data_IF_462992633618
#
_entry.id   IF_462992633618
#
_cell.length_a   1.000
_cell.length_b   1.000
_cell.length_c   1.000
_cell.angle_alpha   90.00
_cell.angle_beta   90.00
_cell.angle_gamma   90.00
#
_symmetry.space_group_name_H-M   'P 1'
#
loop_
_entity.id
_entity.type
_entity.pdbx_description
1 polymer ?
#
# COMPACT_ATOMS: atom_id res chain seq x y z
N UNK A 1 -10.64 6.30 -7.09
CA UNK A 1 -11.30 4.87 -6.59
C UNK A 1 -12.77 5.45 -5.86
N UNK A 2 -13.29 4.30 -6.61
CA UNK A 2 -14.48 4.55 -6.13
C UNK A 2 -15.27 3.36 -5.49
N UNK A 3 -16.22 3.40 -4.12
CA UNK A 3 -16.56 2.17 -3.01
C UNK A 3 -18.24 2.34 -3.65
N UNK A 4 -18.22 1.41 -4.46
CA UNK A 4 -19.57 0.40 -4.76
C UNK A 4 -20.23 -0.57 -3.20
N UNK A 5 -21.05 -0.17 -2.96
CA UNK A 5 -21.63 -1.51 -1.81
C UNK A 5 -23.17 -1.89 -2.47
N UNK A 6 -23.38 -3.02 -2.70
CA UNK A 6 -24.21 -4.11 -3.62
C UNK A 6 -25.66 -3.62 -2.40
N UNK A 7 -26.85 -3.48 -3.10
CA UNK A 7 -28.01 -3.48 -2.78
C UNK A 7 -28.88 -4.53 -1.98
N UNK A 8 -28.68 -5.43 -2.01
CA UNK A 8 -28.56 -7.17 -1.51
C UNK A 8 -27.58 -6.76 -0.02
N UNK A 9 -26.41 -6.12 0.45
CA UNK A 9 -26.27 -5.81 1.47
C UNK A 9 -26.56 -4.57 1.96
N UNK A 10 -27.19 -3.58 1.78
CA UNK A 10 -27.86 -2.81 2.52
C UNK A 10 -28.69 -3.03 2.63
N UNK A 11 -29.66 -4.08 2.65
CA UNK A 11 -31.24 -4.19 2.64
C UNK A 11 -30.82 -5.65 3.99
N UNK A 12 -29.43 -6.27 3.62
CA UNK A 12 -29.23 -7.13 4.75
C UNK A 12 -28.85 -6.23 6.28
N UNK A 13 -28.64 -5.08 6.33
CA UNK A 13 -27.77 -4.64 7.18
C UNK A 13 -28.76 -3.60 7.86
N UNK A 14 -30.02 -3.72 7.43
CA UNK A 14 -30.60 -2.31 7.46
C UNK A 14 -30.31 -0.82 6.81
N UNK A 15 -29.57 -0.97 6.25
CA UNK A 15 -28.65 0.41 5.56
C UNK A 15 -29.50 1.20 4.34
N UNK A 16 -30.85 0.25 3.89
CA UNK A 16 -30.78 0.88 2.70
C UNK A 16 -31.73 2.00 2.81
N UNK A 17 -32.43 2.35 4.06
CA UNK A 17 -33.71 3.37 4.09
C UNK A 17 -32.57 4.71 5.07
N UNK A 18 -32.49 6.00 4.58
CA UNK A 18 -32.31 7.16 4.85
C UNK A 18 -32.36 7.66 6.25
N UNK A 19 -31.61 7.60 7.23
CA UNK A 19 -32.36 8.04 8.26
C UNK A 19 -32.32 7.62 9.41
N UNK A 20 -32.71 6.01 9.18
CA UNK A 20 -33.21 5.31 10.43
C UNK A 20 -32.04 3.93 10.06
N UNK A 21 -30.84 4.12 9.89
CA UNK A 21 -29.67 3.14 10.27
C UNK A 21 -28.59 3.74 10.91
N UNK A 22 -28.12 2.76 11.56
CA UNK A 22 -26.88 3.22 12.29
C UNK A 22 -25.76 3.63 10.91
N UNK A 23 -25.46 5.07 11.32
CA UNK A 23 -24.14 5.45 10.66
C UNK A 23 -22.71 5.16 10.89
N UNK A 24 -22.89 4.84 12.09
CA UNK A 24 -21.52 4.06 12.68
C UNK A 24 -20.94 2.46 11.76
N UNK A 25 -21.88 1.68 11.16
CA UNK A 25 -21.88 0.90 10.23
C UNK A 25 -21.07 0.65 9.29
N UNK A 26 -21.19 2.52 8.33
CA UNK A 26 -20.95 2.77 7.15
C UNK A 26 -19.86 3.55 7.63
N UNK A 27 -19.40 4.17 8.41
CA UNK A 27 -18.21 4.63 9.19
C UNK A 27 -17.45 3.34 9.03
N UNK A 28 -17.59 2.66 9.67
CA UNK A 28 -16.26 1.33 9.76
C UNK A 28 -15.98 0.44 8.10
N UNK A 29 -17.02 0.60 7.29
CA UNK A 29 -16.73 -0.20 6.49
C UNK A 29 -15.86 0.94 5.31
N UNK A 30 -16.34 2.72 5.25
CA UNK A 30 -15.77 3.75 4.87
C UNK A 30 -14.16 3.70 5.37
N UNK A 31 -14.04 3.62 6.63
CA UNK A 31 -12.60 3.32 7.11
C UNK A 31 -12.09 2.47 6.54
N UNK A 32 -12.42 1.21 6.72
CA UNK A 32 -11.71 0.34 6.38
C UNK A 32 -11.55 0.19 4.78
N UNK A 33 -12.01 0.88 3.88
CA UNK A 33 -11.46 1.37 2.84
C UNK A 33 -10.40 2.12 2.41
N UNK A 34 -10.57 3.52 3.03
CA UNK A 34 -9.86 4.70 3.76
C UNK A 34 -8.31 3.86 3.96
N UNK A 35 -8.81 2.94 4.82
CA UNK A 35 -7.53 2.09 5.45
C UNK A 35 -6.77 1.23 4.41
N UNK A 36 -7.31 0.81 3.06
CA UNK A 36 -6.69 0.34 1.95
C UNK A 36 -5.80 0.32 1.83
N UNK A 37 -5.25 1.99 1.71
CA UNK A 37 -3.84 3.21 2.15
C UNK A 37 -2.78 2.41 2.95
N UNK A 38 -3.70 2.03 3.83
CA UNK A 38 -2.71 2.13 5.45
C UNK A 38 -2.13 0.24 5.02
N UNK A 39 -2.82 -0.51 4.53
CA UNK A 39 -2.60 -2.10 4.27
C UNK A 39 -1.69 -2.08 2.92
N UNK A 40 -2.13 -1.43 1.91
CA UNK A 40 -1.14 -0.59 0.66
C UNK A 40 0.23 -0.35 1.01
N UNK A 41 0.32 0.20 2.43
CA UNK A 41 1.80 0.64 3.33
C UNK A 41 2.32 0.25 3.52
N UNK A 42 3.18 -0.28 2.40
CA UNK A 42 4.55 -0.39 3.00
C UNK A 42 5.30 0.70 2.89
N UNK A 43 4.70 0.82 4.07
CA UNK A 43 5.74 2.63 4.58
C UNK A 43 6.90 2.09 5.30
N UNK A 44 8.02 2.54 4.76
CA UNK A 44 9.32 3.07 5.34
C UNK A 44 10.01 1.58 5.18
N UNK A 45 10.92 1.76 4.29
CA UNK A 45 12.22 2.49 4.57
C UNK A 45 13.03 0.94 4.92
N UNK A 46 12.89 -0.12 4.04
CA UNK A 46 14.07 -1.35 4.21
C UNK A 46 13.67 -2.17 2.67
N UNK A 47 15.00 -2.45 2.06
CA UNK A 47 14.43 -3.78 1.22
C UNK A 47 14.16 -4.88 1.78
N UNK A 48 13.00 -5.29 2.37
CA UNK A 48 12.19 -5.71 2.84
C UNK A 48 11.84 -6.82 1.80
N UNK A 49 12.64 -8.13 1.59
CA UNK A 49 12.13 -9.59 0.89
C UNK A 49 10.48 -9.46 1.15
N UNK A 50 9.27 -10.41 0.27
CA UNK A 50 8.13 -10.88 0.92
C UNK A 50 8.46 -12.05 1.81
N UNK A 51 9.85 -12.71 2.33
CA UNK A 51 9.19 -13.91 2.95
C UNK A 51 9.61 -13.44 4.45
N UNK A 52 10.50 -11.75 4.41
CA UNK A 52 11.29 -10.94 5.80
C UNK A 52 9.75 -10.33 5.99
N UNK A 53 8.43 -9.98 5.53
CA UNK A 53 7.46 -9.21 5.91
C UNK A 53 6.95 -10.30 6.03
N UNK A 54 7.03 -11.97 5.53
CA UNK A 54 5.40 -12.63 6.37
C UNK A 54 5.96 -12.89 7.36
N UNK A 55 7.18 -12.98 7.67
CA UNK A 55 7.78 -13.46 9.39
C UNK A 55 7.96 -11.90 9.95
N UNK A 56 8.43 -10.71 9.79
CA UNK A 56 7.95 -10.02 10.79
C UNK A 56 6.42 -9.89 11.38
N UNK A 57 5.48 -9.50 10.08
CA UNK A 57 3.96 -9.83 10.30
C UNK A 57 3.40 -11.32 11.32
N UNK A 58 4.32 -11.79 11.49
CA UNK A 58 4.32 -13.24 12.42
C UNK A 58 3.04 -14.36 11.03
N UNK A 59 3.44 -14.05 9.88
CA UNK A 59 1.81 -14.90 9.26
C UNK A 59 2.73 -16.03 8.93
N UNK A 60 3.41 -16.16 9.02
CA UNK A 60 4.74 -17.33 8.76
C UNK A 60 5.10 -17.87 9.96
N UNK A 61 5.47 -19.26 10.49
CA UNK A 61 6.16 -19.89 11.63
C UNK A 61 7.53 -19.81 11.44
N UNK A 62 7.76 -20.53 9.73
CA UNK A 62 9.46 -20.15 9.82
C UNK A 62 9.62 -19.62 8.76
N UNK A 63 11.49 -19.20 8.75
CA UNK A 63 12.06 -18.55 7.60
C UNK A 63 11.64 -19.67 5.95
N UNK A 64 11.55 -20.65 6.20
CA UNK A 64 11.94 -22.01 5.31
C UNK A 64 10.55 -21.89 5.27
N UNK A 65 9.57 -21.46 5.30
CA UNK A 65 7.99 -21.22 4.54
C UNK A 65 7.76 -19.89 4.30
N UNK A 66 8.46 -18.92 4.78
CA UNK A 66 8.49 -17.63 4.19
C UNK A 66 8.83 -17.68 3.02
N UNK A 67 10.32 -18.34 2.73
CA UNK A 67 10.53 -18.48 1.34
C UNK A 67 10.42 -19.15 0.34
N UNK A 68 9.70 -19.97 0.68
CA UNK A 68 8.83 -21.06 -0.41
C UNK A 68 7.50 -20.56 -0.45
N UNK A 69 6.76 -19.76 0.24
CA UNK A 69 5.75 -18.51 -0.44
C UNK A 69 6.29 -17.25 -1.14
N UNK A 70 7.76 -16.83 -0.88
CA UNK A 70 7.62 -15.85 -1.52
C UNK A 70 8.20 -16.21 -2.92
N UNK A 71 9.20 -17.54 -3.23
CA UNK A 71 9.25 -18.28 -4.45
C UNK A 71 7.92 -18.73 -5.67
N UNK A 72 6.93 -18.94 -4.63
CA UNK A 72 5.65 -18.95 -5.07
C UNK A 72 5.32 -17.38 -6.05
N UNK A 73 5.56 -16.64 -4.64
CA UNK A 73 4.90 -15.31 -5.78
C UNK A 73 5.79 -14.98 -6.80
N UNK A 74 7.09 -15.15 -6.93
CA UNK A 74 8.10 -14.46 -7.84
C UNK A 74 7.46 -15.40 -8.95
N UNK A 75 7.56 -17.10 -9.07
CA UNK A 75 6.77 -17.32 -10.34
C UNK A 75 5.47 -17.18 -10.47
N UNK A 76 4.57 -16.49 -10.02
CA UNK A 76 3.57 -15.92 -10.49
C UNK A 76 3.73 -14.64 -11.12
N UNK A 77 4.31 -13.88 -10.69
CA UNK A 77 4.98 -12.61 -10.74
C UNK A 77 5.80 -12.72 -12.59
N UNK A 78 6.78 -13.82 -12.73
CA UNK A 78 7.24 -14.00 -14.26
C UNK A 78 6.53 -14.33 -14.90
N UNK A 79 4.82 -14.94 -14.54
CA UNK A 79 3.84 -15.85 -15.59
C UNK A 79 4.07 -17.31 -15.51
N UNK A 80 4.98 -17.82 -14.46
CA UNK A 80 5.45 -19.10 -14.91
C UNK A 80 4.53 -19.93 -14.54
N UNK A 81 4.16 -21.40 -14.83
CA UNK A 81 3.26 -22.24 -14.24
C UNK A 81 3.67 -22.84 -12.47
N UNK A 82 2.75 -22.31 -11.53
CA UNK A 82 3.26 -22.40 -10.28
C UNK A 82 3.61 -24.30 -9.83
N UNK A 83 2.56 -25.16 -10.94
CA UNK A 83 3.03 -26.89 -10.30
C UNK A 83 3.11 -27.16 -9.10
N UNK A 84 2.28 -26.45 -8.09
CA UNK A 84 1.77 -27.37 -6.56
C UNK A 84 0.08 -27.51 -6.85
N UNK A 85 0.20 -28.36 -5.57
CA UNK A 85 -1.56 -28.60 -5.87
C UNK A 85 -2.22 -27.82 -4.76
N UNK A 86 -3.46 -28.07 -5.19
CA UNK A 86 -4.44 -27.02 -5.33
C UNK A 86 -4.66 -26.21 -4.04
N UNK A 87 -3.94 -27.66 -2.78
CA UNK A 87 -4.17 -27.09 -1.32
C UNK A 87 -3.21 -26.01 -1.24
N UNK A 88 -1.74 -26.27 -1.65
CA UNK A 88 -0.66 -25.31 -1.11
C UNK A 88 -0.77 -23.97 -1.98
N UNK A 89 -1.32 -23.85 -3.17
CA UNK A 89 -1.88 -22.42 -3.94
C UNK A 89 -3.11 -22.09 -2.66
N UNK A 90 -3.70 -22.34 -2.26
CA UNK A 90 -4.74 -21.58 -1.14
C UNK A 90 -3.90 -20.77 -0.09
N UNK A 91 -2.64 -22.14 0.37
CA UNK A 91 -2.31 -21.72 1.70
C UNK A 91 -1.48 -20.84 1.21
N UNK A 92 -0.77 -20.40 0.05
CA UNK A 92 0.10 -19.39 0.14
C UNK A 92 -0.55 -18.39 -0.87
N UNK A 93 -1.65 -18.47 -1.47
CA UNK A 93 -2.35 -17.54 -1.96
C UNK A 93 -3.23 -16.53 -0.43
N UNK A 94 -3.58 -17.38 0.99
CA UNK A 94 -4.52 -16.93 2.28
C UNK A 94 -3.33 -16.08 2.67
N UNK A 95 -2.03 -16.14 2.58
CA UNK A 95 -0.73 -15.76 3.35
C UNK A 95 -0.24 -14.54 2.19
N UNK A 96 0.15 -14.56 0.98
CA UNK A 96 0.08 -13.54 0.14
C UNK A 96 -0.79 -12.51 0.46
N UNK A 97 -2.60 -12.69 0.28
CA UNK A 97 -3.66 -11.97 0.36
C UNK A 97 -3.17 -10.78 1.72
N UNK A 98 -2.54 -11.45 2.91
CA UNK A 98 -2.52 -10.20 3.87
C UNK A 98 -1.71 -9.20 3.70
N UNK A 99 -0.54 -9.63 2.86
CA UNK A 99 -0.14 -8.51 2.43
C UNK A 99 -0.38 -8.05 0.95
N UNK A 100 -1.54 -8.27 0.87
CA UNK A 100 -1.83 -7.39 -0.73
C UNK A 100 -1.69 -8.19 -1.70
N UNK A 101 -1.24 -9.10 -1.84
CA UNK A 101 -0.91 -10.14 -3.08
C UNK A 101 -1.44 -10.78 -3.18
N UNK A 102 -2.29 -11.03 -4.69
CA UNK A 102 -3.12 -11.89 -4.72
C UNK A 102 -3.31 -12.29 -6.75
N UNK A 103 -2.65 -13.91 -6.08
CA UNK A 103 -2.29 -14.46 -7.11
C UNK A 103 -3.06 -15.52 -7.51
N UNK A 104 -4.48 -15.21 -7.18
CA UNK A 104 -5.39 -16.07 -7.58
C UNK A 104 -6.28 -14.63 -8.94
N UNK A 105 -5.62 -13.89 -9.14
CA UNK A 105 -6.10 -12.94 -9.95
C UNK A 105 -4.59 -13.03 -11.26
N UNK A 106 -4.74 -12.26 -12.41
CA UNK A 106 -3.97 -12.60 -13.31
C UNK A 106 -2.95 -11.59 -12.87
N UNK A 107 -1.94 -11.75 -13.05
CA UNK A 107 -0.83 -11.01 -12.81
C UNK A 107 -0.76 -9.56 -14.18
N UNK A 108 -1.13 -8.16 -13.24
CA UNK A 108 -1.27 -6.99 -14.06
C UNK A 108 -0.13 -6.65 -14.40
N UNK A 109 0.99 -6.78 -15.19
CA UNK A 109 1.94 -6.51 -15.69
C UNK A 109 2.35 -5.23 -16.18
N UNK A 110 0.93 -4.57 -16.48
CA UNK A 110 0.60 -3.19 -16.50
C UNK A 110 0.98 -1.96 -15.09
N UNK A 111 0.69 -2.65 -14.22
CA UNK A 111 0.60 -2.23 -12.40
C UNK A 111 1.91 -2.62 -11.83
N UNK A 112 2.31 -4.41 -12.53
CA UNK A 112 3.68 -4.93 -11.13
C UNK A 112 4.92 -4.53 -11.91
N UNK A 113 5.56 -3.55 -12.24
CA UNK A 113 7.23 -3.39 -12.62
C UNK A 113 7.62 -4.22 -11.04
N UNK A 114 8.28 -5.14 -11.45
CA UNK A 114 9.20 -5.97 -10.76
C UNK A 114 9.97 -4.58 -9.60
N UNK A 115 10.13 -3.55 -10.30
CA UNK A 115 10.97 -2.46 -9.21
C UNK A 115 9.75 -1.44 -9.05
N UNK A 116 9.17 -1.89 -7.67
CA UNK A 116 8.13 -0.80 -6.81
C UNK A 116 8.92 0.80 -7.00
N UNK A 117 8.45 2.05 -7.93
CA UNK A 117 8.90 3.02 -7.82
C UNK A 117 8.67 3.53 -6.27
N UNK A 118 9.59 3.72 -5.27
CA UNK A 118 9.16 3.89 -3.89
C UNK A 118 9.08 5.40 -3.76
N UNK A 119 8.94 6.41 -4.90
CA UNK A 119 8.65 7.54 -4.46
C UNK A 119 8.89 8.92 -5.35
N UNK A 120 7.32 9.94 -5.54
CA UNK A 120 7.27 10.88 -6.00
C UNK A 120 7.71 11.63 -4.61
N UNK A 121 9.17 12.10 -4.23
CA UNK A 121 9.34 13.15 -3.53
C UNK A 121 8.65 14.48 -3.88
N UNK A 122 7.49 15.15 -3.16
CA UNK A 122 6.84 15.80 -3.76
C UNK A 122 7.71 17.30 -2.83
N UNK A 123 8.49 17.85 -3.63
CA UNK A 123 9.63 19.00 -2.98
C UNK A 123 8.61 20.00 -2.57
N UNK A 124 8.45 20.17 -1.27
CA UNK A 124 7.56 21.20 -0.92
C UNK A 124 8.61 22.03 -0.66
N UNK A 125 8.48 23.42 -1.69
CA UNK A 125 9.52 24.12 -1.47
C UNK A 125 8.74 25.18 -0.66
N UNK A 126 10.40 25.28 0.79
CA UNK A 126 10.14 25.96 1.87
C UNK A 126 10.76 27.63 1.40
N UNK A 127 10.36 28.83 1.69
CA UNK A 127 10.90 30.15 1.31
C UNK A 127 11.85 30.15 2.31
N UNK A 128 12.93 30.56 1.45
CA UNK A 128 14.43 30.74 2.39
C UNK A 128 14.66 32.24 2.69
N UNK A 129 14.28 32.56 3.89
CA UNK A 129 14.32 32.94 5.02
C UNK A 129 15.77 33.59 5.01
N UNK A 130 16.14 34.72 4.74
CA UNK A 130 17.44 35.76 5.02
C UNK A 130 17.92 35.09 6.16
N UNK A 131 19.10 35.10 6.97
CA UNK A 131 19.38 34.45 8.33
C UNK A 131 19.51 35.97 9.00
N UNK A 132 18.52 36.00 10.16
CA UNK A 132 18.72 36.59 11.05
C UNK A 132 20.17 37.21 11.43
N UNK A 133 21.09 36.92 11.21
CA UNK A 133 22.68 36.97 11.56
C UNK A 133 22.65 37.78 10.94
N UNK A 134 23.73 39.47 11.62
CA UNK A 134 24.67 40.61 10.69
C UNK A 134 25.54 40.05 9.95
N UNK A 135 25.84 38.46 9.56
CA UNK A 135 26.68 38.03 8.94
C UNK A 135 26.71 38.28 7.61
N UNK A 136 25.04 38.15 6.81
CA UNK A 136 24.98 38.03 5.62
C UNK A 136 24.55 38.79 5.47
N UNK A 137 25.06 39.78 4.42
CA UNK A 137 24.66 40.97 3.35
C UNK A 137 24.36 40.67 2.04
N UNK A 138 23.06 41.11 2.09
CA UNK A 138 22.55 41.01 0.47
C UNK A 138 23.31 41.79 -0.49
N UNK A 139 23.72 41.12 -1.66
CA UNK A 139 24.77 42.25 -2.47
C UNK A 139 23.48 43.21 -3.39
N UNK A 140 23.99 44.77 -2.82
CA UNK A 140 23.04 45.74 -3.40
C UNK A 140 24.08 46.24 -4.29
N UNK A 141 23.75 45.99 -6.05
CA UNK A 141 23.93 46.40 -7.25
C UNK A 141 23.43 47.88 -7.64
N UNK A 142 22.64 48.45 -6.45
CA UNK A 142 21.71 49.89 -7.05
C UNK A 142 22.03 50.72 -6.05
N UNK A 143 23.56 51.21 -5.40
CA UNK A 143 24.24 52.22 -4.55
C UNK A 143 23.72 53.89 -4.85
N UNK A 144 23.19 53.97 -6.30
CA UNK A 144 22.73 55.24 -6.64
C UNK A 144 21.13 56.09 -6.99
N UNK A 145 20.76 54.98 -6.70
CA UNK A 145 18.74 55.33 -6.51
C UNK A 145 18.50 54.95 -4.68
N UNK A 146 18.72 55.93 -4.05
CA UNK A 146 18.23 56.46 -2.79
C UNK A 146 18.26 57.87 -2.66
#
# INVERSE_FOLDING_TARGET
MEQELKAEYLKRKGLAFWGLFDENLLQAKHNEFLSVDQKLQVSAMDITTIADELLNRGYVRSRQSANSTASVAFLWMQGQPLGIKQRQFDEHASRLNKIGINIRNECDHSKFSPVIIKQVREINKTVLHIPDGNWYRKPNHLQVAA
#
